data_IF_310352368533
#
_entry.id   IF_310352368533
#
_cell.length_a   1.000
_cell.length_b   1.000
_cell.length_c   1.000
_cell.angle_alpha   90.00
_cell.angle_beta   90.00
_cell.angle_gamma   90.00
#
_symmetry.space_group_name_H-M   'P 1'
#
loop_
_entity.id
_entity.type
_entity.pdbx_description
1 polymer ?
#
# COMPACT_ATOMS: atom_id res chain seq x y z
N UNK A 1 -13.10 8.49 -0.25
CA UNK A 1 -11.50 8.12 -0.07
C UNK A 1 -11.48 7.16 1.00
N UNK A 2 -11.49 5.72 1.14
CA UNK A 2 -11.97 5.06 2.49
C UNK A 2 -10.50 3.93 2.70
N UNK A 3 -10.55 3.86 4.06
CA UNK A 3 -9.10 2.33 4.08
C UNK A 3 -9.51 1.26 3.66
N UNK A 4 -8.26 1.08 3.40
CA UNK A 4 -8.63 -0.55 2.92
C UNK A 4 -8.71 -1.93 4.32
N UNK A 5 -9.48 -2.75 3.78
CA UNK A 5 -9.52 -3.45 4.68
C UNK A 5 -8.26 -4.56 4.44
N UNK A 6 -8.38 -5.17 5.57
CA UNK A 6 -7.18 -6.77 5.38
C UNK A 6 -6.69 -7.31 4.84
N UNK A 7 -8.09 -7.25 4.20
CA UNK A 7 -8.29 -8.89 2.80
C UNK A 7 -7.62 -7.94 0.96
N UNK A 8 -8.33 -6.53 1.50
CA UNK A 8 -7.14 -5.59 -0.09
C UNK A 8 -6.23 -5.28 0.54
N UNK A 9 -5.56 -5.35 1.36
CA UNK A 9 -4.27 -4.87 1.92
C UNK A 9 -3.40 -5.80 1.59
N UNK A 10 -3.69 -7.02 1.99
CA UNK A 10 -3.04 -8.44 1.64
C UNK A 10 -2.88 -8.75 0.39
N UNK A 11 -4.08 -7.87 -0.51
CA UNK A 11 -3.92 -8.79 -1.66
C UNK A 11 -2.90 -7.47 -2.61
N UNK A 12 -2.93 -6.27 -2.08
CA UNK A 12 -1.82 -4.95 -2.69
C UNK A 12 -0.74 -5.69 -2.84
N UNK A 13 -0.36 -5.95 -1.46
CA UNK A 13 1.21 -5.94 -0.66
C UNK A 13 1.45 -7.25 -1.34
N UNK A 14 0.45 -8.49 -1.58
CA UNK A 14 1.22 -9.70 -2.25
C UNK A 14 1.55 -9.33 -3.81
N UNK A 15 0.49 -8.30 -4.20
CA UNK A 15 1.32 -7.96 -5.80
C UNK A 15 1.96 -6.94 -5.60
N UNK A 16 2.18 -6.22 -4.74
CA UNK A 16 3.79 -5.49 -5.04
C UNK A 16 4.68 -6.30 -4.67
N UNK A 17 4.82 -6.58 -3.43
CA UNK A 17 5.71 -7.87 -3.04
C UNK A 17 6.72 -8.40 -4.30
N UNK A 18 5.65 -8.68 -5.38
CA UNK A 18 6.07 -9.75 -6.88
C UNK A 18 6.90 -8.21 -7.53
N UNK A 19 7.01 -7.19 -7.49
CA UNK A 19 7.52 -6.17 -8.08
C UNK A 19 8.54 -5.54 -7.36
N UNK A 20 8.69 -5.42 -6.18
CA UNK A 20 9.35 -4.34 -5.21
C UNK A 20 9.96 -5.06 -4.70
N UNK A 21 9.41 -6.49 -4.19
CA UNK A 21 10.47 -7.16 -3.25
C UNK A 21 10.56 -6.69 -1.82
N UNK A 22 12.15 -6.97 -1.77
CA UNK A 22 12.72 -6.05 -0.22
C UNK A 22 12.35 -4.77 -0.14
N UNK A 23 12.65 -4.01 -1.30
CA UNK A 23 12.28 -2.11 -1.00
C UNK A 23 10.86 -2.15 -0.58
N UNK A 24 9.76 -3.01 -0.30
CA UNK A 24 8.48 -2.89 0.11
C UNK A 24 8.49 -2.55 1.58
N UNK A 25 9.26 -2.54 2.12
CA UNK A 25 8.87 -1.66 3.94
C UNK A 25 9.61 -0.10 3.83
N UNK A 26 10.46 0.28 2.20
CA UNK A 26 10.80 1.77 2.52
C UNK A 26 9.25 2.84 1.92
N UNK A 27 8.58 1.90 1.46
CA UNK A 27 6.95 2.23 1.59
C UNK A 27 6.33 2.32 1.76
N UNK A 28 6.53 1.80 2.93
CA UNK A 28 5.73 1.52 4.21
C UNK A 28 6.24 2.42 5.46
N UNK A 29 7.46 2.15 5.57
CA UNK A 29 8.26 2.71 7.03
C UNK A 29 9.07 3.91 6.72
N UNK A 30 8.66 4.67 5.75
CA UNK A 30 9.06 6.31 5.70
C UNK A 30 8.71 6.89 6.91
N UNK A 31 9.81 7.13 7.96
CA UNK A 31 9.89 8.02 8.78
C UNK A 31 9.40 9.39 8.89
N UNK A 32 9.79 9.90 7.62
CA UNK A 32 9.86 11.41 7.45
C UNK A 32 8.07 11.75 6.56
N UNK A 33 7.66 11.12 6.41
CA UNK A 33 6.68 11.01 5.47
C UNK A 33 5.61 9.71 5.49
N UNK A 34 5.05 9.63 6.17
CA UNK A 34 3.75 8.18 6.97
C UNK A 34 3.19 8.53 5.08
N UNK A 35 3.40 7.67 4.23
CA UNK A 35 2.60 7.43 3.41
C UNK A 35 1.64 6.21 3.63
N UNK A 36 0.21 6.48 3.37
CA UNK A 36 -1.02 5.51 3.50
C UNK A 36 -1.76 5.51 2.21
N UNK A 37 -1.58 4.19 2.12
CA UNK A 37 -2.95 3.38 0.72
C UNK A 37 -4.15 3.83 0.94
N UNK A 38 -4.94 4.66 0.53
CA UNK A 38 -6.27 4.70 -0.21
C UNK A 38 -7.06 4.11 -1.15
N UNK A 39 -8.09 4.02 -0.69
CA UNK A 39 -9.13 3.36 -1.94
C UNK A 39 -10.14 4.29 -2.16
N UNK A 40 -10.10 4.50 -3.89
CA UNK A 40 -11.14 5.29 -3.95
C UNK A 40 -11.33 4.87 -5.58
N UNK A 41 -12.96 4.88 -6.01
CA UNK A 41 -13.35 4.59 -7.18
C UNK A 41 -12.92 3.17 -7.56
N UNK A 42 -12.60 2.21 -6.40
CA UNK A 42 -12.24 0.96 -7.26
C UNK A 42 -10.61 0.88 -6.87
N UNK A 43 -9.91 2.33 -7.14
CA UNK A 43 -8.67 1.87 -7.37
C UNK A 43 -7.68 2.60 -6.11
N UNK A 44 -6.92 1.77 -5.80
CA UNK A 44 -5.64 2.14 -4.42
C UNK A 44 -5.06 3.16 -5.34
N UNK A 45 -4.83 4.71 -4.20
CA UNK A 45 -3.99 5.44 -4.08
C UNK A 45 -2.52 5.51 -3.34
N UNK A 46 -1.49 5.72 -3.41
CA UNK A 46 -0.46 5.92 -2.22
C UNK A 46 -0.34 7.74 -2.34
N UNK A 47 -0.40 7.97 -0.89
CA UNK A 47 -0.73 9.52 -0.68
C UNK A 47 0.46 9.88 0.33
#
# INVERSE_FOLDING_TARGET
>A
MRQLTEEEVKLVFEKLSKFVGTNLMQIVDNQEDPHVFRLHHDRVFYM
#
